data_IF_471599224179
#
_entry.id   IF_471599224179
#
_cell.length_a   1.000
_cell.length_b   1.000
_cell.length_c   1.000
_cell.angle_alpha   90.00
_cell.angle_beta   90.00
_cell.angle_gamma   90.00
#
_symmetry.space_group_name_H-M   'P 1'
#
loop_
_entity.id
_entity.type
_entity.pdbx_description
1 polymer ?
#
# COMPACT_ATOMS: atom_id res chain seq x y z
N UNK A 1 -11.66 5.86 -27.82
CA UNK A 1 -13.11 5.56 -27.08
C UNK A 1 -13.47 7.21 -27.26
N UNK A 2 -14.82 7.22 -27.54
CA UNK A 2 -15.65 8.55 -28.13
C UNK A 2 -16.37 8.86 -26.19
N UNK A 3 -15.82 9.83 -26.09
CA UNK A 3 -15.62 10.36 -25.25
C UNK A 3 -16.70 11.84 -25.11
N UNK A 4 -18.05 11.51 -24.61
CA UNK A 4 -18.95 12.72 -25.24
C UNK A 4 -18.99 13.93 -23.82
N UNK A 5 -19.53 14.67 -23.88
CA UNK A 5 -19.57 15.99 -23.11
C UNK A 5 -20.29 15.54 -21.86
N UNK A 6 -21.54 14.50 -21.78
CA UNK A 6 -21.60 13.43 -20.47
C UNK A 6 -20.63 13.27 -19.68
N UNK A 7 -19.58 12.19 -20.44
CA UNK A 7 -18.84 11.90 -19.02
C UNK A 7 -17.74 12.99 -18.96
N UNK A 8 -17.25 14.05 -19.63
CA UNK A 8 -16.87 15.40 -18.64
C UNK A 8 -17.28 16.01 -17.37
N UNK A 9 -18.86 16.08 -17.88
CA UNK A 9 -20.09 16.64 -16.93
C UNK A 9 -19.97 15.44 -15.80
N UNK A 10 -19.82 14.24 -15.94
CA UNK A 10 -20.23 13.37 -14.88
C UNK A 10 -18.73 13.48 -13.73
N UNK A 11 -17.42 13.60 -14.62
CA UNK A 11 -16.40 13.83 -14.16
C UNK A 11 -16.41 14.83 -13.39
N UNK A 12 -16.69 16.26 -13.86
CA UNK A 12 -16.54 17.38 -13.14
C UNK A 12 -17.21 17.23 -11.80
N UNK A 13 -18.54 16.97 -12.25
CA UNK A 13 -18.91 16.67 -10.48
C UNK A 13 -18.42 16.24 -9.59
N UNK A 14 -17.87 15.05 -9.93
CA UNK A 14 -17.05 14.11 -9.10
C UNK A 14 -15.77 15.28 -9.15
N UNK A 15 -15.16 15.44 -9.49
CA UNK A 15 -14.01 16.49 -9.22
C UNK A 15 -14.02 17.81 -8.28
N UNK A 16 -15.38 18.69 -8.67
CA UNK A 16 -15.69 19.24 -7.48
C UNK A 16 -16.25 18.82 -6.63
N UNK A 17 -16.88 17.98 -6.07
CA UNK A 17 -17.11 17.14 -4.77
C UNK A 17 -16.12 16.57 -4.22
N UNK A 18 -14.86 16.16 -4.85
CA UNK A 18 -13.59 16.00 -3.93
C UNK A 18 -13.10 17.65 -3.62
N UNK A 19 -12.80 18.18 -4.04
CA UNK A 19 -12.67 19.68 -3.96
C UNK A 19 -12.95 20.54 -3.12
N UNK A 20 -14.50 20.02 -2.98
CA UNK A 20 -15.18 20.73 -1.87
C UNK A 20 -14.98 20.21 -0.70
N UNK A 21 -14.96 18.70 -0.45
CA UNK A 21 -14.78 18.34 0.43
C UNK A 21 -13.29 17.92 0.93
N UNK A 22 -11.90 18.24 0.20
CA UNK A 22 -10.54 18.75 0.04
C UNK A 22 -10.73 20.24 1.60
N UNK A 23 -11.59 21.05 0.59
CA UNK A 23 -11.42 22.56 1.16
C UNK A 23 -12.07 22.71 2.77
N UNK A 24 -13.23 21.47 2.28
CA UNK A 24 -13.28 21.65 4.07
C UNK A 24 -13.15 20.78 5.15
N UNK A 25 -12.55 20.01 4.60
CA UNK A 25 -11.80 18.93 5.37
C UNK A 25 -10.39 19.96 6.08
N UNK A 26 -9.51 20.46 4.83
CA UNK A 26 -8.77 21.32 5.52
C UNK A 26 -9.08 22.78 6.54
N UNK A 27 -10.10 22.73 6.51
CA UNK A 27 -10.47 23.71 7.71
C UNK A 27 -10.55 23.44 9.29
N UNK A 28 -10.82 21.86 9.47
CA UNK A 28 -11.03 21.42 10.55
C UNK A 28 -9.47 20.88 11.19
N UNK A 29 -8.18 21.28 10.95
CA UNK A 29 -7.12 20.68 11.57
C UNK A 29 -6.47 22.19 12.28
N UNK A 30 -6.12 22.24 12.80
CA UNK A 30 -5.81 22.85 13.72
C UNK A 30 -4.55 22.39 14.88
N UNK A 31 -4.14 21.39 14.98
CA UNK A 31 -2.93 20.74 15.70
C UNK A 31 -1.92 19.94 14.31
N UNK A 32 -0.58 19.56 14.51
CA UNK A 32 0.03 18.93 14.48
C UNK A 32 -0.39 17.15 14.74
N UNK A 33 -0.67 17.53 15.99
CA UNK A 33 -1.31 15.84 16.30
C UNK A 33 -2.92 15.41 15.63
N UNK A 34 -3.39 16.19 15.61
CA UNK A 34 -4.28 16.23 14.91
C UNK A 34 -4.20 15.46 13.44
N UNK A 35 -3.10 15.77 13.14
CA UNK A 35 -2.45 15.50 11.84
C UNK A 35 -2.19 14.12 11.94
N UNK A 36 -1.64 13.79 12.96
CA UNK A 36 -0.69 12.31 12.89
C UNK A 36 -1.79 11.23 13.32
N UNK A 37 -2.36 10.99 14.38
CA UNK A 37 -3.30 10.00 15.03
C UNK A 37 -4.64 10.10 15.60
N UNK A 38 -5.40 11.79 15.12
CA UNK A 38 -6.89 11.86 15.63
C UNK A 38 -7.39 12.14 16.70
N UNK A 39 -6.08 12.14 17.90
CA UNK A 39 -6.21 12.12 19.45
C UNK A 39 -6.55 11.31 19.81
N UNK A 40 -7.15 9.69 19.23
CA UNK A 40 -7.36 8.10 19.73
C UNK A 40 -8.98 8.33 19.56
N UNK A 41 -9.43 9.19 18.89
CA UNK A 41 -10.83 9.18 18.74
C UNK A 41 -11.68 8.74 17.57
N UNK A 42 -11.11 7.74 16.72
CA UNK A 42 -11.46 7.19 15.42
C UNK A 42 -12.43 5.40 16.17
N UNK A 43 -13.72 5.95 15.45
CA UNK A 43 -14.55 5.02 15.51
C UNK A 43 -14.22 3.77 14.53
N UNK A 44 -14.80 2.44 14.33
CA UNK A 44 -14.81 1.31 13.71
C UNK A 44 -14.64 2.03 11.78
N UNK A 45 -15.94 2.71 11.83
CA UNK A 45 -15.65 2.92 10.11
C UNK A 45 -14.98 3.87 9.89
N UNK A 46 -14.36 4.87 10.40
CA UNK A 46 -12.98 5.43 10.20
C UNK A 46 -11.66 4.97 10.02
N UNK A 47 -11.87 3.84 10.63
CA UNK A 47 -10.42 2.84 11.12
C UNK A 47 -10.20 1.85 9.37
N UNK A 48 -11.99 1.41 9.17
CA UNK A 48 -12.26 1.11 8.40
C UNK A 48 -11.46 1.66 6.81
N UNK A 49 -12.11 2.79 7.02
CA UNK A 49 -12.01 4.15 6.04
C UNK A 49 -10.84 4.77 5.75
N UNK A 50 -10.00 4.64 6.67
CA UNK A 50 -8.58 4.93 6.47
C UNK A 50 -7.66 4.03 6.30
N UNK A 51 -7.71 2.75 6.56
CA UNK A 51 -7.01 1.08 5.64
C UNK A 51 -7.72 1.08 4.40
N UNK A 52 -8.73 0.85 3.97
CA UNK A 52 -9.20 0.34 2.95
C UNK A 52 -8.86 1.75 1.94
N UNK A 53 -8.79 3.03 2.87
CA UNK A 53 -8.66 4.43 1.88
C UNK A 53 -7.03 4.24 1.44
N UNK A 54 -6.33 3.59 2.26
CA UNK A 54 -4.82 3.00 1.42
C UNK A 54 -4.67 1.98 0.79
N UNK A 55 -5.47 1.46 0.89
CA UNK A 55 -5.41 -0.30 0.11
C UNK A 55 -5.84 -0.29 -1.12
N UNK A 56 -6.86 0.22 -1.06
CA UNK A 56 -7.62 0.72 -2.40
C UNK A 56 -7.34 2.06 -3.08
N UNK A 57 -6.58 1.93 -4.00
CA UNK A 57 -5.88 2.68 -5.25
C UNK A 57 -5.42 2.30 -6.34
N UNK A 58 -5.02 2.99 -6.95
CA UNK A 58 -4.67 2.57 -8.63
C UNK A 58 -4.59 0.66 -8.82
N UNK A 59 -3.15 0.20 -7.88
CA UNK A 59 -2.79 -1.08 -7.76
C UNK A 59 -3.91 -2.09 -7.93
N UNK A 60 -4.52 -1.73 -6.38
CA UNK A 60 -6.17 -2.91 -6.57
C UNK A 60 -7.17 -2.44 -7.07
N UNK A 61 -7.09 -1.37 -7.93
CA UNK A 61 -8.20 -1.15 -9.19
C UNK A 61 -8.17 -1.61 -10.85
N UNK A 62 -6.93 -0.56 -10.80
CA UNK A 62 -6.47 -1.03 -12.58
C UNK A 62 -5.53 -1.77 -12.84
N UNK A 63 -4.72 -2.10 -11.60
CA UNK A 63 -3.43 -3.21 -11.66
C UNK A 63 -4.38 -4.42 -11.65
N UNK A 64 -5.41 -4.85 -10.84
CA UNK A 64 -6.01 -5.42 -10.60
C UNK A 64 -7.27 -6.36 -11.43
N UNK A 65 -7.66 -5.18 -12.82
CA UNK A 65 -8.32 -5.23 -13.63
C UNK A 65 -7.10 -5.85 -15.14
N UNK A 66 -6.17 -5.20 -14.94
CA UNK A 66 -4.69 -5.42 -15.74
C UNK A 66 -4.68 -6.63 -15.67
N UNK A 67 -4.22 -7.05 -14.68
CA UNK A 67 -3.48 -8.74 -13.92
C UNK A 67 -4.63 -9.86 -14.19
N UNK A 68 -5.70 -9.49 -14.10
CA UNK A 68 -6.65 -10.24 -14.45
C UNK A 68 -7.27 -10.31 -15.89
N UNK A 69 -7.25 -9.28 -16.57
CA UNK A 69 -7.22 -9.23 -17.95
C UNK A 69 -5.71 -10.48 -18.57
N UNK A 70 -4.70 -10.20 -18.14
CA UNK A 70 -3.40 -10.79 -18.35
C UNK A 70 -3.59 -12.66 -17.80
N UNK A 71 -3.64 -12.98 -16.28
CA UNK A 71 -3.79 -13.86 -15.76
C UNK A 71 -4.66 -14.35 -14.84
N UNK A 72 -6.04 -14.12 -15.03
CA UNK A 72 -7.28 -14.32 -14.62
C UNK A 72 -7.63 -14.08 -13.35
N UNK A 73 -8.03 -14.99 -12.50
CA UNK A 73 -8.21 -14.87 -10.54
C UNK A 73 -6.91 -14.03 -9.54
N UNK A 74 -5.83 -15.24 -10.29
CA UNK A 74 -4.64 -15.12 -9.53
C UNK A 74 -4.29 -13.85 -9.36
N UNK A 75 -4.84 -12.66 -10.21
CA UNK A 75 -4.79 -10.66 -9.77
C UNK A 75 -5.77 -10.43 -8.50
N UNK A 76 -6.47 -11.31 -7.84
CA UNK A 76 -7.33 -11.45 -6.62
C UNK A 76 -6.29 -11.30 -5.54
N UNK A 77 -5.42 -11.82 -5.38
CA UNK A 77 -3.78 -12.31 -4.40
C UNK A 77 -3.77 -10.63 -3.76
N UNK A 78 -3.33 -9.79 -4.90
CA UNK A 78 -3.25 -8.45 -4.58
C UNK A 78 -4.66 -7.65 -2.83
N UNK A 79 -5.25 -8.05 -3.69
CA UNK A 79 -6.93 -7.65 -2.61
C UNK A 79 -7.45 -8.90 -1.49
N UNK A 80 -7.21 -9.96 -1.90
CA UNK A 80 -7.16 -11.27 -0.79
C UNK A 80 -5.77 -10.96 0.10
N UNK A 81 -5.27 -11.22 0.22
CA UNK A 81 -3.91 -10.94 0.81
C UNK A 81 -3.98 -9.99 1.91
N UNK A 82 -4.60 -8.57 1.66
CA UNK A 82 -4.20 -7.62 2.08
C UNK A 82 -5.83 -7.54 2.99
N UNK A 83 -6.41 -8.02 2.88
CA UNK A 83 -7.82 -9.06 3.77
C UNK A 83 -7.24 -9.82 4.27
N UNK A 84 -6.40 -10.95 4.26
CA UNK A 84 -6.30 -11.55 4.77
C UNK A 84 -4.53 -11.31 6.16
N UNK A 85 -4.05 -10.03 5.93
CA UNK A 85 -3.45 -8.87 6.68
C UNK A 85 -4.18 -8.44 7.43
N UNK A 86 -5.45 -8.05 7.26
CA UNK A 86 -5.99 -7.15 8.06
C UNK A 86 -6.52 -8.36 9.05
N UNK A 87 -7.05 -9.14 8.34
CA UNK A 87 -7.69 -10.50 9.74
C UNK A 87 -6.77 -10.75 10.60
N UNK A 88 -5.20 -10.55 10.13
CA UNK A 88 -4.06 -11.15 11.01
C UNK A 88 -4.02 -9.68 12.24
N UNK A 89 -4.08 -8.71 11.45
CA UNK A 89 -4.57 -7.19 12.59
C UNK A 89 -5.28 -7.20 13.49
N UNK A 90 -6.49 -7.60 12.77
CA UNK A 90 -7.76 -8.21 13.91
C UNK A 90 -6.97 -8.82 15.18
N UNK A 91 -6.82 -9.74 14.79
CA UNK A 91 -6.26 -11.05 15.91
C UNK A 91 -5.26 -11.08 16.43
N UNK A 92 -4.21 -10.69 16.17
CA UNK A 92 -2.75 -10.69 16.60
C UNK A 92 -2.26 -9.23 16.93
N UNK A 93 -2.46 -8.11 15.86
CA UNK A 93 -1.85 -7.16 16.21
C UNK A 93 -2.05 -5.57 16.54
N UNK A 94 -3.43 -5.49 17.05
CA UNK A 94 -4.46 -4.74 17.30
C UNK A 94 -3.91 -4.31 19.11
N UNK A 95 -3.74 -5.46 19.39
CA UNK A 95 -3.79 -5.35 21.22
C UNK A 95 -2.05 -4.94 21.22
N UNK A 96 -0.98 -5.73 20.48
CA UNK A 96 0.33 -5.45 20.75
C UNK A 96 0.19 -3.43 20.24
N UNK A 97 0.03 -3.48 19.03
CA UNK A 97 0.29 -1.86 18.77
C UNK A 97 -0.62 -0.72 19.59
N UNK A 98 -1.44 -1.18 19.75
CA UNK A 98 -2.10 -0.14 20.86
C UNK A 98 -1.66 -0.10 22.53
N UNK A 99 -0.47 -1.30 22.45
CA UNK A 99 0.19 -0.65 23.60
C UNK A 99 1.84 0.32 23.07
N UNK A 100 1.61 0.33 21.95
CA UNK A 100 3.11 1.25 22.17
C UNK A 100 3.11 2.65 22.61
N UNK A 101 4.52 2.94 22.69
CA UNK A 101 4.32 4.56 22.84
C UNK A 101 4.61 5.51 21.54
N UNK A 102 5.52 4.61 20.55
CA UNK A 102 5.64 5.25 19.32
C UNK A 102 4.67 5.02 18.05
N UNK A 103 4.50 5.73 17.57
CA UNK A 103 3.22 5.52 16.57
C UNK A 103 4.18 5.11 15.06
N UNK A 104 5.37 4.92 15.09
CA UNK A 104 5.90 4.53 13.63
C UNK A 104 6.24 3.46 13.60
N UNK A 105 6.57 2.59 12.51
CA UNK A 105 7.12 1.09 12.89
C UNK A 105 9.05 1.08 12.59
N UNK A 106 9.39 2.27 12.23
CA UNK A 106 10.47 2.51 12.78
C UNK A 106 11.03 3.21 14.18
N UNK A 107 10.03 3.71 14.66
CA UNK A 107 10.42 3.75 15.94
C UNK A 107 9.86 2.85 17.43
N UNK A 108 8.79 1.53 16.51
CA UNK A 108 8.87 0.64 17.54
C UNK A 108 10.08 -0.29 17.29
N UNK A 109 11.17 -0.23 16.04
CA UNK A 109 12.48 -1.44 15.79
C UNK A 109 13.18 -0.30 16.76
N UNK A 110 13.37 1.23 16.63
CA UNK A 110 14.21 1.84 17.49
C UNK A 110 14.01 1.75 19.10
N UNK A 111 12.91 1.33 19.59
CA UNK A 111 12.48 1.28 21.61
C UNK A 111 12.97 0.06 21.48
N UNK A 112 13.25 -0.58 20.42
CA UNK A 112 13.80 -2.25 20.86
C UNK A 112 15.19 -2.66 20.92
N UNK A 113 15.59 -1.91 19.75
CA UNK A 113 16.75 -2.52 19.33
C UNK A 113 18.19 -1.16 18.73
N UNK A 114 17.30 -0.23 19.12
CA UNK A 114 18.28 1.32 19.15
C UNK A 114 18.43 1.82 17.92
N UNK A 115 18.74 3.17 18.18
CA UNK A 115 18.79 4.13 17.01
C UNK A 115 19.39 3.81 16.00
N UNK A 116 20.06 2.62 15.76
CA UNK A 116 20.63 2.85 14.38
C UNK A 116 20.13 2.13 13.56
N UNK A 117 18.97 1.01 13.95
CA UNK A 117 17.98 0.25 13.66
C UNK A 117 16.87 0.83 13.25
N UNK A 118 16.13 1.54 14.19
CA UNK A 118 15.18 2.71 13.86
C UNK A 118 15.88 3.52 12.23
N UNK A 119 16.41 4.10 12.60
CA UNK A 119 17.17 4.77 10.97
C UNK A 119 17.58 3.43 10.28
N UNK A 120 17.77 2.65 9.67
CA UNK A 120 17.59 1.57 9.26
C UNK A 120 16.38 0.98 8.69
N UNK A 121 15.76 1.03 9.47
CA UNK A 121 14.02 0.58 9.08
C UNK A 121 13.64 2.14 8.28
N UNK A 122 13.81 3.29 8.75
CA UNK A 122 13.32 4.74 8.03
C UNK A 122 13.93 4.53 6.39
N UNK A 123 14.86 4.38 6.35
CA UNK A 123 15.40 4.21 4.75
C UNK A 123 14.55 3.41 3.95
N UNK A 124 15.09 2.01 4.84
CA UNK A 124 14.75 0.72 3.83
C UNK A 124 12.90 1.04 3.83
N UNK A 125 12.25 1.06 5.01
CA UNK A 125 10.45 1.27 4.25
C UNK A 125 10.19 2.56 3.27
N UNK A 126 10.97 3.92 3.59
CA UNK A 126 10.39 4.82 2.99
C UNK A 126 10.90 4.89 1.54
N UNK A 127 12.30 4.05 1.30
CA UNK A 127 12.49 3.63 -0.55
C UNK A 127 11.56 2.78 -0.62
N UNK A 128 11.21 1.78 -0.23
CA UNK A 128 9.92 0.87 -0.56
C UNK A 128 8.62 1.72 -1.04
N UNK A 129 8.16 2.37 0.05
CA UNK A 129 7.05 3.54 -0.69
C UNK A 129 7.45 4.35 -1.41
N UNK A 130 8.42 4.85 -1.86
CA UNK A 130 8.45 5.33 -3.54
C UNK A 130 8.64 4.76 -4.36
N UNK A 131 8.89 2.98 -4.60
CA UNK A 131 8.65 2.11 -5.78
C UNK A 131 6.72 1.80 -5.33
N UNK A 132 6.42 2.27 -3.97
CA UNK A 132 4.74 1.79 -4.01
C UNK A 132 4.14 3.48 -4.81
N UNK A 133 4.52 4.55 -5.00
CA UNK A 133 4.25 5.18 -5.78
C UNK A 133 4.01 5.45 -7.29
N UNK A 134 5.27 4.19 -8.07
CA UNK A 134 4.99 3.89 -9.39
C UNK A 134 3.55 3.35 -9.45
N UNK A 135 3.35 2.15 -9.33
CA UNK A 135 1.75 1.88 -9.58
C UNK A 135 0.90 3.07 -9.24
N UNK A 136 1.22 3.89 -8.46
CA UNK A 136 0.09 4.74 -8.48
C UNK A 136 -0.19 5.56 -10.06
N UNK A 137 1.12 6.13 -10.14
CA UNK A 137 1.51 6.94 -11.89
C UNK A 137 1.03 6.35 -12.95
N UNK A 138 1.10 5.05 -12.49
CA UNK A 138 0.46 3.92 -14.50
C UNK A 138 -0.35 3.65 -14.03
N UNK A 139 -1.29 4.20 -12.77
CA UNK A 139 -2.55 3.84 -12.60
C UNK A 139 -3.72 5.42 -13.49
N UNK A 140 -2.94 6.17 -12.42
CA UNK A 140 -3.64 8.01 -13.13
C UNK A 140 -3.27 7.73 -14.63
N UNK A 141 -2.28 7.61 -15.01
CA UNK A 141 -1.49 7.93 -16.61
C UNK A 141 -2.87 6.88 -17.28
N UNK A 142 -3.15 5.59 -17.04
CA UNK A 142 -4.26 4.86 -18.10
C UNK A 142 -5.67 6.01 -17.76
N UNK A 143 -6.27 6.07 -16.68
CA UNK A 143 -7.21 7.08 -16.37
C UNK A 143 -7.25 8.50 -17.61
N UNK A 144 -6.21 8.94 -17.44
CA UNK A 144 -6.14 10.68 -18.19
C UNK A 144 -6.22 9.70 -19.41
N UNK A 145 -5.06 8.94 -20.06
CA UNK A 145 -5.37 8.82 -21.05
C UNK A 145 -6.36 7.65 -21.69
N UNK A 146 -7.44 7.81 -20.51
CA UNK A 146 -8.67 7.24 -21.51
C UNK A 146 -9.91 8.85 -22.23
N UNK A 147 -9.77 9.78 -21.50
CA UNK A 147 -9.89 11.40 -21.27
C UNK A 147 -9.56 12.16 -22.50
N UNK A 148 -7.91 11.85 -22.64
CA UNK A 148 -7.16 12.64 -23.37
C UNK A 148 -6.29 11.66 -24.35
N UNK A 149 -6.45 11.85 -25.92
CA UNK A 149 -5.43 11.12 -26.50
C UNK A 149 -3.77 11.58 -26.30
N UNK A 150 -3.26 11.32 -25.05
CA UNK A 150 -1.97 11.98 -24.52
C UNK A 150 -1.14 10.83 -24.76
N UNK A 151 0.17 11.10 -25.16
CA UNK A 151 1.31 10.26 -25.22
C UNK A 151 1.94 9.89 -24.06
N UNK A 152 2.14 8.57 -23.88
CA UNK A 152 3.23 8.05 -22.62
C UNK A 152 3.40 8.93 -21.63
N UNK A 153 4.66 9.81 -22.42
CA UNK A 153 5.20 10.65 -21.37
C UNK A 153 4.63 11.99 -20.98
N UNK A 154 4.08 12.60 -21.65
CA UNK A 154 2.81 13.82 -21.27
C UNK A 154 1.97 13.16 -20.33
N UNK A 155 1.17 12.09 -20.61
CA UNK A 155 0.40 11.63 -19.04
C UNK A 155 0.75 11.04 -18.01
N UNK A 156 2.03 11.16 -18.39
CA UNK A 156 2.74 10.88 -17.36
C UNK A 156 3.21 12.31 -16.16
N UNK A 157 3.70 12.89 -16.92
CA UNK A 157 3.92 14.00 -16.21
C UNK A 157 2.97 14.98 -15.52
N UNK A 158 1.72 15.07 -16.72
CA UNK A 158 0.38 15.59 -16.34
C UNK A 158 -0.27 14.52 -14.55
N UNK A 159 -0.15 13.10 -14.71
CA UNK A 159 -0.45 12.40 -13.36
C UNK A 159 0.73 13.02 -12.52
N UNK A 160 1.98 13.08 -12.58
CA UNK A 160 2.44 13.16 -11.32
C UNK A 160 2.34 14.67 -11.00
N UNK A 161 2.59 15.57 -11.74
CA UNK A 161 2.02 17.40 -11.45
C UNK A 161 0.47 17.54 -10.54
N UNK A 162 -0.45 16.49 -11.09
CA UNK A 162 -1.83 16.45 -10.54
C UNK A 162 -1.44 15.70 -9.06
N UNK A 163 -0.85 14.89 -9.24
CA UNK A 163 -0.26 14.43 -7.68
C UNK A 163 0.23 15.49 -6.36
N UNK A 164 1.19 16.30 -7.31
CA UNK A 164 2.09 16.74 -6.57
C UNK A 164 0.72 18.16 -5.77
N UNK A 165 0.18 18.66 -6.79
CA UNK A 165 -0.80 19.56 -6.79
C UNK A 165 -1.64 19.24 -5.54
N UNK A 166 -2.90 17.93 -5.50
CA UNK A 166 -3.13 17.33 -4.67
C UNK A 166 -2.56 17.22 -3.30
N UNK A 167 -1.16 16.72 -3.33
CA UNK A 167 -0.40 17.01 -1.92
C UNK A 167 -0.20 18.36 -1.43
N UNK A 168 0.23 19.28 -2.68
CA UNK A 168 0.73 20.31 -1.55
C UNK A 168 -0.85 21.33 -1.13
N UNK A 169 -1.90 21.27 -1.36
CA UNK A 169 -3.05 21.48 -1.01
C UNK A 169 -3.86 21.30 -0.07
N UNK A 170 -3.66 19.90 -0.71
CA UNK A 170 -4.94 18.41 -0.01
C UNK A 170 -4.69 18.51 1.63
N UNK A 171 -3.39 18.08 1.41
CA UNK A 171 -2.32 18.10 3.24
C UNK A 171 -3.05 16.55 3.44
N UNK A 172 -2.88 16.00 4.42
CA UNK A 172 -3.00 14.62 5.53
C UNK A 172 -4.04 14.66 5.65
N UNK A 173 -5.32 15.89 5.82
CA UNK A 173 -6.39 15.52 6.15
C UNK A 173 -7.50 15.76 5.39
N UNK A 174 -6.95 15.93 3.99
CA UNK A 174 -7.43 15.59 2.71
C UNK A 174 -7.96 13.91 2.64
N UNK A 175 -6.56 13.69 3.29
CA UNK A 175 -6.78 12.19 2.96
C UNK A 175 -7.27 11.45 3.53
N UNK A 176 -7.81 11.56 4.38
CA UNK A 176 -8.57 10.99 5.95
C UNK A 176 -9.72 11.28 5.51
N UNK A 177 -10.92 12.40 4.77
CA UNK A 177 -12.48 12.81 4.90
C UNK A 177 -12.69 12.04 3.49
N UNK A 178 -11.56 12.07 2.77
CA UNK A 178 -11.68 12.24 1.00
C UNK A 178 -11.64 10.89 1.06
N UNK A 179 -10.63 9.84 1.64
CA UNK A 179 -10.61 8.31 1.95
C UNK A 179 -11.63 7.32 2.36
N UNK A 180 -12.50 8.35 3.45
CA UNK A 180 -13.89 7.52 2.95
C UNK A 180 -15.11 7.31 1.85
N UNK A 181 -14.99 8.39 1.32
CA UNK A 181 -15.68 9.21 0.39
C UNK A 181 -15.33 8.09 -0.54
N UNK A 182 -13.98 8.70 -1.44
CA UNK A 182 -13.46 7.56 -2.01
C UNK A 182 -13.96 6.47 -2.35
N UNK A 183 -13.34 5.84 -1.17
CA UNK A 183 -14.12 3.85 -0.94
C UNK A 183 -15.37 3.67 -1.11
N UNK A 184 -16.37 4.41 -0.54
CA UNK A 184 -17.56 4.67 -0.57
C UNK A 184 -18.08 4.46 -2.24
N UNK A 185 -17.35 5.39 -2.96
CA UNK A 185 -17.62 5.36 -4.46
C UNK A 185 -16.60 4.60 -5.47
N UNK A 186 -15.59 4.19 -4.75
CA UNK A 186 -14.76 3.29 -5.56
C UNK A 186 -15.48 1.70 -5.35
N UNK A 187 -15.74 1.72 -4.27
CA UNK A 187 -16.45 0.15 -4.17
C UNK A 187 -17.72 -0.19 -4.74
N UNK A 188 -18.93 0.77 -4.70
CA UNK A 188 -20.21 0.68 -5.37
C UNK A 188 -19.62 0.57 -6.59
N UNK A 189 -18.13 1.56 -7.47
CA UNK A 189 -18.04 1.34 -8.55
C UNK A 189 -17.78 0.02 -9.51
N UNK A 190 -16.79 -0.72 -8.45
CA UNK A 190 -16.66 -2.12 -8.62
C UNK A 190 -17.26 -2.93 -8.21
N UNK A 191 -18.27 -2.72 -7.41
CA UNK A 191 -18.88 -4.01 -6.93
C UNK A 191 -20.00 -4.15 -8.39
N UNK A 192 -20.70 -2.75 -8.49
CA UNK A 192 -21.57 -2.79 -9.56
C UNK A 192 -21.11 -3.04 -11.26
N UNK A 193 -19.68 -2.35 -11.40
CA UNK A 193 -19.52 -3.28 -12.31
C UNK A 193 -18.83 -4.17 -13.04
N UNK A 194 -18.37 -5.29 -11.57
CA UNK A 194 -18.23 -6.44 -12.22
C UNK A 194 -19.59 -7.11 -11.94
N UNK A 195 -20.43 -6.73 -11.72
CA UNK A 195 -22.08 -7.70 -11.19
C UNK A 195 -22.56 -6.95 -12.45
N UNK A 196 -22.47 -6.38 -13.53
CA UNK A 196 -22.28 -6.01 -14.62
C UNK A 196 -22.03 -6.83 -15.66
N UNK A 197 -20.62 -6.74 -15.54
CA UNK A 197 -19.97 -7.77 -15.92
C UNK A 197 -20.26 -9.03 -16.41
N UNK A 198 -20.34 -9.45 -15.16
CA UNK A 198 -21.21 -10.90 -14.33
C UNK A 198 -22.38 -11.47 -15.59
N UNK A 199 -23.25 -10.25 -15.45
CA UNK A 199 -24.47 -10.86 -16.28
C UNK A 199 -24.19 -10.15 -17.44
N UNK A 200 -23.48 -10.07 -18.10
CA UNK A 200 -22.95 -9.38 -19.54
C UNK A 200 -22.57 -10.95 -19.99
N UNK A 201 -21.60 -11.82 -18.97
CA UNK A 201 -21.54 -13.02 -19.50
C UNK A 201 -22.42 -14.00 -19.38
N UNK A 202 -23.71 -13.73 -18.60
CA UNK A 202 -24.55 -15.00 -18.43
C UNK A 202 -24.57 -15.22 -17.31
N UNK A 203 -24.00 -14.60 -16.41
CA UNK A 203 -23.47 -15.68 -14.74
C UNK A 203 -22.16 -16.51 -15.40
N UNK A 204 -21.64 -16.75 -13.42
CA UNK A 204 -20.66 -17.34 -13.27
C UNK A 204 -20.22 -18.62 -14.28
N UNK A 205 -21.18 -19.60 -14.32
CA UNK A 205 -21.01 -20.30 -15.47
C UNK A 205 -20.36 -20.70 -16.57
N UNK A 206 -21.65 -19.27 -17.35
CA UNK A 206 -21.02 -18.49 -18.77
C UNK A 206 -19.70 -18.40 -18.63
N UNK A 207 -18.93 -17.86 -17.64
CA UNK A 207 -18.22 -17.28 -17.88
C UNK A 207 -16.75 -18.45 -17.69
N UNK A 208 -17.09 -19.58 -16.63
CA UNK A 208 -15.87 -20.18 -16.51
C UNK A 208 -15.88 -21.34 -17.37
N UNK A 209 -16.76 -21.32 -18.78
CA UNK A 209 -17.00 -21.81 -20.24
C UNK A 209 -16.43 -20.82 -21.21
N UNK A 210 -16.30 -19.71 -20.66
CA UNK A 210 -15.33 -19.32 -21.82
C UNK A 210 -13.69 -18.53 -21.89
N UNK A 211 -13.27 -19.02 -21.24
CA UNK A 211 -12.23 -18.90 -20.74
C UNK A 211 -11.61 -20.62 -20.60
N UNK A 212 -9.84 -21.01 -21.07
CA UNK A 212 -9.30 -22.25 -20.10
C UNK A 212 -9.42 -21.37 -19.22
N UNK A 213 -9.46 -23.13 -18.03
CA UNK A 213 -9.09 -22.91 -16.68
C UNK A 213 -7.46 -22.80 -16.19
N UNK A 214 -6.93 -22.87 -16.82
CA UNK A 214 -5.33 -22.55 -16.73
C UNK A 214 -5.07 -21.59 -17.88
N UNK A 215 -4.74 -20.30 -17.56
CA UNK A 215 -4.00 -19.87 -17.01
C UNK A 215 -5.01 -18.76 -15.80
N UNK A 216 -6.68 -18.73 -16.14
CA UNK A 216 -7.43 -17.82 -15.89
C UNK A 216 -8.31 -18.38 -14.76
N UNK A 217 -8.28 -19.45 -14.39
CA UNK A 217 -9.17 -20.03 -13.10
C UNK A 217 -8.35 -20.19 -11.99
N UNK A 218 -6.85 -20.39 -12.08
CA UNK A 218 -6.05 -20.78 -11.09
C UNK A 218 -5.35 -19.53 -10.43
N UNK A 219 -5.60 -20.04 -9.15
CA UNK A 219 -4.43 -18.81 -8.17
C UNK A 219 -3.19 -18.85 -8.67
N UNK A 220 -2.51 -20.04 -9.28
CA UNK A 220 -1.10 -20.12 -9.15
C UNK A 220 -1.03 -20.52 -10.74
N UNK A 221 -0.02 -19.19 -11.40
CA UNK A 221 -0.20 -18.89 -12.57
C UNK A 221 1.26 -19.04 -13.04
N UNK A 222 2.49 -18.77 -12.32
CA UNK A 222 3.63 -18.60 -12.47
C UNK A 222 4.42 -19.81 -11.47
N UNK A 223 6.05 -19.99 -11.41
CA UNK A 223 6.44 -20.88 -10.62
C UNK A 223 5.74 -20.98 -9.13
N UNK A 224 5.99 -21.75 -8.45
CA UNK A 224 5.19 -22.14 -7.17
C UNK A 224 6.32 -21.08 -6.34
N UNK A 225 7.52 -21.07 -6.34
CA UNK A 225 8.34 -19.86 -5.86
C UNK A 225 7.82 -18.44 -6.22
N UNK A 226 7.38 -18.03 -7.27
CA UNK A 226 6.95 -16.98 -7.53
C UNK A 226 5.59 -16.31 -7.35
N UNK A 227 4.79 -17.45 -7.26
CA UNK A 227 3.49 -17.15 -6.47
C UNK A 227 3.31 -17.16 -4.79
N UNK A 228 4.29 -17.99 -4.62
CA UNK A 228 4.58 -17.82 -3.03
C UNK A 228 5.03 -16.65 -2.33
N UNK A 229 6.15 -16.17 -3.29
CA UNK A 229 6.75 -14.76 -3.08
C UNK A 229 5.72 -13.53 -3.18
N UNK A 230 4.92 -13.33 -4.00
CA UNK A 230 4.05 -12.57 -4.14
C UNK A 230 3.03 -12.24 -2.72
N UNK A 231 2.61 -13.68 -2.60
CA UNK A 231 1.77 -13.94 -1.37
C UNK A 231 2.22 -13.48 -0.52
N UNK A 232 3.62 -14.03 -0.24
CA UNK A 232 3.89 -13.55 1.51
C UNK A 232 4.48 -11.96 1.55
N UNK A 233 5.28 -11.58 -0.02
CA UNK A 233 5.49 -10.20 -0.10
C UNK A 233 4.01 -8.72 0.52
N UNK A 234 3.07 -9.46 -0.46
CA UNK A 234 1.98 -8.35 0.31
C UNK A 234 1.64 -9.17 2.03
N UNK A 235 1.86 -9.97 2.26
CA UNK A 235 1.33 -10.64 3.35
C UNK A 235 2.31 -9.35 4.72
N UNK A 236 3.23 -9.65 4.20
CA UNK A 236 4.49 -9.20 5.64
C UNK A 236 4.13 -7.42 5.12
N UNK A 237 4.28 -7.40 3.74
CA UNK A 237 4.45 -5.86 3.13
C UNK A 237 3.31 -5.00 3.98
N UNK A 238 1.89 -5.76 3.71
CA UNK A 238 0.93 -4.87 4.95
C UNK A 238 0.60 -4.71 6.00
N UNK A 239 1.27 -5.98 6.62
CA UNK A 239 1.68 -6.08 7.68
C UNK A 239 2.39 -4.73 8.60
N UNK A 240 3.69 -4.52 7.82
CA UNK A 240 4.54 -3.42 8.01
C UNK A 240 4.43 -1.80 6.97
N UNK A 241 2.85 -1.71 7.38
CA UNK A 241 2.57 -0.62 6.53
C UNK A 241 2.07 0.43 7.34
N UNK A 242 2.63 1.62 7.48
CA UNK A 242 2.92 2.90 8.44
C UNK A 242 1.60 3.36 8.50
N UNK A 243 0.67 3.24 7.58
CA UNK A 243 -0.71 3.98 7.88
C UNK A 243 -1.86 2.99 8.66
N UNK A 244 -1.56 1.96 8.52
CA UNK A 244 -2.32 0.58 8.95
C UNK A 244 -1.99 0.56 10.44
N UNK A 245 -0.88 0.56 11.17
CA UNK A 245 -0.59 1.24 12.45
C UNK A 245 -1.28 2.18 13.12
N UNK A 246 -1.13 3.13 12.50
CA UNK A 246 -1.48 4.42 12.51
C UNK A 246 -3.08 4.08 12.65
N UNK A 247 -4.02 3.72 11.85
CA UNK A 247 -5.41 3.83 11.72
C UNK A 247 -5.86 2.78 13.20
N UNK A 248 -5.05 2.19 13.26
CA UNK A 248 -5.01 0.97 14.64
C UNK A 248 -4.91 1.60 16.07
N UNK A 249 -4.04 2.91 15.84
CA UNK A 249 -3.49 3.34 17.07
C UNK A 249 -4.82 4.58 17.57
N UNK A 250 -5.24 4.83 16.23
CA UNK A 250 -5.97 6.51 16.01
C UNK A 250 -7.58 5.87 16.75
N UNK A 251 -8.19 4.37 16.53
CA UNK A 251 -8.88 4.19 17.09
C UNK A 251 -9.56 4.62 18.74
N UNK A 252 -10.61 4.84 18.87
CA UNK A 252 -11.36 5.39 20.28
C UNK A 252 -10.79 4.10 21.44
N UNK A 253 -11.06 2.62 20.83
CA UNK A 253 -11.13 1.68 21.73
C UNK A 253 -10.58 0.26 20.84
N UNK A 254 -9.96 -0.64 21.88
CA UNK A 254 -9.81 -1.91 20.77
C UNK A 254 -10.65 -2.69 20.00
N UNK A 255 -11.96 -2.15 20.26
CA UNK A 255 -12.94 -3.22 19.81
C UNK A 255 -13.21 -2.43 18.65
N UNK A 256 -13.07 -0.98 18.41
CA UNK A 256 -13.29 -0.03 17.38
C UNK A 256 -11.74 -0.09 16.33
N UNK A 257 -10.72 -0.55 16.68
CA UNK A 257 -9.89 -1.00 16.03
C UNK A 257 -10.04 -2.75 15.35
N UNK A 258 -10.43 -3.48 16.21
CA UNK A 258 -10.69 -4.77 15.74
C UNK A 258 -11.94 -4.87 14.22
N UNK A 259 -12.77 -4.36 14.94
CA UNK A 259 -14.45 -4.05 14.25
C UNK A 259 -13.87 -3.70 12.45
N UNK A 260 -12.64 -2.01 12.39
CA UNK A 260 -12.39 -1.67 11.60
C UNK A 260 -11.82 -2.50 10.86
N UNK A 261 -10.46 -3.09 11.50
CA UNK A 261 -9.75 -4.32 10.82
C UNK A 261 -10.19 -5.19 9.98
N UNK A 262 -11.40 -5.95 10.82
CA UNK A 262 -12.21 -6.69 10.39
C UNK A 262 -13.16 -6.18 9.29
N UNK A 263 -13.70 -5.02 9.05
CA UNK A 263 -14.41 -4.58 7.91
C UNK A 263 -13.97 -4.85 6.57
N UNK A 264 -12.00 -3.90 6.66
CA UNK A 264 -11.16 -4.08 5.90
C UNK A 264 -11.09 -5.53 5.25
N UNK A 265 -10.80 -6.47 6.11
CA UNK A 265 -10.57 -7.74 5.95
C UNK A 265 -11.36 -8.10 4.61
N UNK A 266 -12.88 -7.82 4.74
CA UNK A 266 -14.38 -8.72 3.98
C UNK A 266 -14.14 -7.82 2.58
N UNK A 267 -14.26 -6.47 3.28
CA UNK A 267 -14.54 -5.25 1.95
C UNK A 267 -13.24 -5.32 0.63
N UNK A 268 -12.37 -5.22 1.24
CA UNK A 268 -11.35 -5.39 0.40
C UNK A 268 -11.00 -6.15 -0.73
N UNK A 269 -11.40 -7.44 -0.24
CA UNK A 269 -11.18 -8.83 -1.26
C UNK A 269 -12.55 -8.37 -2.16
N UNK A 270 -13.80 -8.46 -1.70
CA UNK A 270 -14.93 -7.86 -2.60
C UNK A 270 -14.77 -7.16 -3.41
N UNK A 271 -14.45 -5.54 -3.40
CA UNK A 271 -14.16 -4.76 -4.45
C UNK A 271 -12.76 -5.33 -5.33
N UNK A 272 -11.63 -5.86 -5.19
CA UNK A 272 -10.99 -6.64 -6.03
C UNK A 272 -11.63 -7.62 -6.87
N UNK A 273 -12.30 -8.61 -6.66
CA UNK A 273 -13.18 -9.48 -7.25
C UNK A 273 -14.13 -8.63 -8.35
N UNK A 274 -14.73 -7.66 -7.89
CA UNK A 274 -15.16 -6.74 -9.00
C UNK A 274 -14.18 -6.59 -9.98
N UNK A 275 -12.99 -6.02 -10.03
CA UNK A 275 -12.17 -5.70 -10.53
C UNK A 275 -11.40 -6.95 -11.51
N UNK A 276 -11.67 -8.41 -10.97
CA UNK A 276 -10.83 -9.20 -11.66
C UNK A 276 -12.31 -9.98 -12.47
N UNK A 277 -13.40 -9.74 -12.42
CA UNK A 277 -14.70 -10.10 -13.10
C UNK A 277 -14.44 -9.44 -14.33
N UNK A 278 -13.85 -7.95 -14.48
CA UNK A 278 -14.11 -6.48 -15.31
C UNK A 278 -13.00 -7.59 -16.08
N UNK A 279 -11.81 -7.66 -15.59
CA UNK A 279 -10.90 -7.92 -16.44
C UNK A 279 -10.90 -8.94 -17.37
N UNK A 280 -11.49 -10.16 -16.95
CA UNK A 280 -11.93 -11.32 -17.55
C UNK A 280 -12.84 -11.02 -18.50
N UNK A 281 -13.78 -9.95 -18.28
CA UNK A 281 -15.12 -9.95 -19.19
C UNK A 281 -14.06 -9.18 -20.06
N UNK A 282 -13.10 -8.90 -20.09
CA UNK A 282 -12.54 -7.32 -21.47
C UNK A 282 -11.59 -8.36 -21.98
N UNK A 283 -11.05 -9.32 -21.27
CA UNK A 283 -10.31 -10.70 -22.20
C UNK A 283 -10.94 -11.07 -23.08
N UNK A 284 -12.41 -11.83 -22.71
CA UNK A 284 -13.13 -12.28 -23.41
C UNK A 284 -13.19 -11.63 -25.02
N UNK A 285 -13.90 -9.88 -24.96
CA UNK A 285 -14.67 -9.42 -25.98
C UNK A 285 -13.96 -8.10 -26.37
N UNK A 286 -12.93 -8.14 -25.88
CA UNK A 286 -11.87 -6.94 -26.28
C UNK A 286 -10.61 -7.67 -26.19
N UNK A 287 -10.02 -8.95 -26.77
CA UNK A 287 -8.52 -9.05 -26.09
C UNK A 287 -7.37 -8.16 -26.81
N UNK A 288 -7.59 -7.20 -28.34
CA UNK A 288 -6.61 -6.75 -28.66
C UNK A 288 -6.28 -5.78 -28.03
N UNK A 289 -7.03 -5.35 -27.10
CA UNK A 289 -6.44 -3.86 -26.39
C UNK A 289 -5.45 -3.84 -25.20
N UNK A 290 -4.57 -2.93 -25.05
CA UNK A 290 -3.50 -3.00 -23.98
C UNK A 290 -4.48 -3.77 -22.24
N UNK A 291 -3.91 -4.40 -22.02
CA UNK A 291 -4.18 -4.88 -20.47
C UNK A 291 -4.81 -4.03 -19.51
N UNK A 292 -3.56 -2.79 -19.34
CA UNK A 292 -4.23 -1.57 -18.28
C UNK A 292 -5.69 -0.68 -18.71
N UNK A 293 -6.06 -0.24 -20.08
CA UNK A 293 -7.14 -0.44 -20.16
C UNK A 293 -8.58 -1.10 -20.26
N UNK A 294 -7.98 -2.50 -19.58
CA UNK A 294 -9.38 -3.20 -19.26
C UNK A 294 -9.89 -2.66 -18.50
N UNK A 295 -10.23 -2.00 -17.30
CA UNK A 295 -10.70 -1.19 -16.42
C UNK A 295 -11.67 0.04 -17.39
N UNK A 296 -10.57 0.89 -17.44
CA UNK A 296 -11.22 2.40 -18.18
C UNK A 296 -12.12 1.81 -19.18
N UNK A 297 -11.54 1.21 -20.35
CA UNK A 297 -12.38 1.03 -21.40
C UNK A 297 -13.92 0.09 -21.02
N UNK A 298 -13.91 -0.87 -20.16
CA UNK A 298 -14.83 -1.39 -19.65
C UNK A 298 -16.13 -0.16 -19.48
N UNK A 299 -15.50 0.49 -18.56
CA UNK A 299 -16.21 1.60 -17.80
C UNK A 299 -17.04 2.88 -18.99
N UNK A 300 -16.11 3.03 -19.71
CA UNK A 300 -16.23 4.03 -21.30
C UNK A 300 -17.48 3.56 -21.82
N UNK A 301 -17.31 2.13 -21.93
CA UNK A 301 -18.03 1.79 -22.85
C UNK A 301 -19.44 0.54 -22.85
N UNK A 302 -19.67 0.23 -21.36
CA UNK A 302 -20.09 -0.55 -20.77
C UNK A 302 -21.29 0.44 -19.77
N UNK A 303 -20.96 1.81 -19.37
CA UNK A 303 -21.55 2.40 -18.59
C UNK A 303 -22.19 3.75 -19.11
N UNK A 304 -23.34 4.19 -19.16
CA UNK A 304 -23.88 5.39 -19.08
C UNK A 304 -22.77 6.73 -19.02
N UNK A 305 -22.70 7.18 -19.68
CA UNK A 305 -21.73 8.06 -20.24
C UNK A 305 -21.64 9.33 -18.95
N UNK A 306 -22.52 9.50 -17.94
CA UNK A 306 -22.27 10.69 -17.12
C UNK A 306 -21.56 9.33 -15.96
N UNK A 307 -22.10 8.45 -15.70
CA UNK A 307 -21.94 7.83 -14.91
C UNK A 307 -20.24 6.87 -14.87
N UNK A 308 -19.97 7.07 -16.57
CA UNK A 308 -18.40 6.63 -16.49
C UNK A 308 -17.65 7.53 -16.44
N UNK A 309 -17.91 8.62 -16.32
CA UNK A 309 -16.95 10.23 -16.43
C UNK A 309 -16.96 10.58 -14.27
N UNK A 310 -18.34 9.68 -13.89
CA UNK A 310 -17.72 9.79 -12.01
C UNK A 310 -17.17 8.85 -12.04
N UNK A 311 -17.08 7.75 -12.27
CA UNK A 311 -16.21 6.47 -11.89
C UNK A 311 -14.98 6.54 -12.49
N UNK A 312 -14.68 7.20 -13.43
CA UNK A 312 -12.96 7.42 -13.94
C UNK A 312 -12.49 8.38 -13.18
N UNK A 313 -12.95 9.82 -12.73
CA UNK A 313 -13.18 10.15 -12.06
C UNK A 313 -12.56 10.10 -10.53
N UNK A 314 -13.26 9.06 -9.89
CA UNK A 314 -13.67 8.21 -8.72
C UNK A 314 -11.96 7.57 -8.76
N UNK A 315 -11.74 6.29 -9.35
CA UNK A 315 -10.82 6.48 -9.60
C UNK A 315 -9.50 6.90 -9.69
N UNK A 316 -9.25 7.95 -10.62
CA UNK A 316 -8.36 8.99 -10.78
C UNK A 316 -8.04 9.54 -9.46
N UNK A 317 -8.99 10.13 -8.22
CA UNK A 317 -8.42 10.24 -7.44
C UNK A 317 -7.96 9.42 -6.09
N UNK A 318 -8.80 8.01 -6.73
CA UNK A 318 -8.12 6.68 -5.86
C UNK A 318 -7.08 6.54 -5.62
N UNK A 319 -6.27 6.49 -7.26
CA UNK A 319 -4.77 6.37 -7.80
C UNK A 319 -4.11 7.95 -7.25
N UNK A 320 -4.29 8.95 -7.56
CA UNK A 320 -3.87 10.21 -6.93
C UNK A 320 -3.73 10.23 -5.11
N UNK A 321 -4.72 9.77 -4.36
CA UNK A 321 -4.72 10.12 -3.00
C UNK A 321 -4.26 9.19 -2.84
N UNK A 322 -3.70 7.84 -2.86
CA UNK A 322 -3.12 6.86 -2.63
C UNK A 322 -1.49 6.92 -2.92
N UNK A 323 -1.36 7.56 -3.78
CA UNK A 323 -0.06 8.03 -4.62
C UNK A 323 0.26 9.47 -3.41
N UNK A 324 -0.28 10.46 -2.94
CA UNK A 324 -0.41 11.27 -2.30
C UNK A 324 -0.10 11.31 -0.73
N UNK A 325 -0.92 10.01 -0.27
CA UNK A 325 -0.66 9.82 0.91
C UNK A 325 0.50 9.16 1.55
N UNK A 326 1.14 8.00 0.37
CA UNK A 326 2.48 7.37 0.30
C UNK A 326 3.35 8.62 0.50
N UNK A 327 3.50 9.66 -0.95
CA UNK A 327 4.51 10.37 -0.30
C UNK A 327 4.47 11.33 1.05
N UNK A 328 3.31 11.88 1.54
CA UNK A 328 3.12 12.40 2.98
C UNK A 328 3.55 11.64 4.16
N UNK A 329 3.14 10.37 3.76
CA UNK A 329 3.82 9.69 5.09
C UNK A 329 5.56 9.11 5.09
N UNK A 330 5.94 9.07 3.89
CA UNK A 330 7.31 9.14 3.85
C UNK A 330 8.17 10.83 3.73
N UNK A 331 7.44 11.80 3.72
CA UNK A 331 8.02 13.06 4.40
C UNK A 331 7.68 13.09 5.56
N UNK A 332 6.57 12.87 6.28
CA UNK A 332 6.31 12.68 7.64
C UNK A 332 7.68 12.06 8.77
N UNK A 333 7.90 10.58 8.27
CA UNK A 333 9.08 9.98 8.57
C UNK A 333 10.40 10.32 7.76
N UNK A 334 10.99 10.96 7.08
CA UNK A 334 12.07 11.56 6.80
C UNK A 334 12.36 12.72 7.64
N UNK A 335 11.09 14.07 7.99
CA UNK A 335 11.51 14.92 8.32
C UNK A 335 11.50 14.88 9.66
N UNK A 336 10.46 13.70 10.71
CA UNK A 336 10.51 13.49 12.10
C UNK A 336 12.10 12.74 12.76
N UNK A 337 11.95 11.61 11.70
CA UNK A 337 12.89 10.60 11.74
C UNK A 337 14.63 10.72 11.48
N UNK A 338 14.80 11.60 10.73
CA UNK A 338 15.76 12.19 10.06
C UNK A 338 15.97 13.36 10.24
N UNK A 339 15.34 14.49 9.26
CA UNK A 339 16.05 15.68 9.54
C UNK A 339 15.99 16.72 10.57
N UNK A 340 15.13 16.14 11.58
CA UNK A 340 15.20 16.74 12.83
C UNK A 340 16.10 16.23 13.82
N UNK A 341 16.60 14.79 13.41
CA UNK A 341 17.70 14.45 14.10
C UNK A 341 18.96 14.93 13.99
N UNK A 342 18.91 15.44 12.42
CA UNK A 342 20.43 16.27 11.65
C UNK A 342 20.42 17.73 12.40
N UNK A 343 19.50 18.40 12.77
CA UNK A 343 18.96 19.41 12.57
C UNK A 343 17.70 20.10 13.82
N UNK A 344 18.28 20.22 14.95
CA UNK A 344 18.60 20.23 16.25
C UNK A 344 17.81 21.97 16.52
N UNK A 345 16.77 22.43 16.40
CA UNK A 345 16.14 24.13 15.89
C UNK A 345 15.60 24.46 14.94
N UNK A 346 15.14 23.07 14.40
CA UNK A 346 14.67 23.94 12.80
C UNK A 346 13.25 24.54 13.57
N UNK A 347 12.93 25.58 12.76
CA UNK A 347 11.55 26.33 12.50
C UNK A 347 10.60 25.64 12.34
N UNK A 348 9.62 25.54 12.06
CA UNK A 348 7.99 24.93 12.08
C UNK A 348 8.25 25.39 10.13
N UNK A 349 8.58 26.69 9.96
CA UNK A 349 8.59 26.94 8.64
C UNK A 349 9.70 26.19 7.79
N UNK A 350 10.91 25.97 8.24
CA UNK A 350 11.81 25.26 7.89
C UNK A 350 11.52 23.73 7.36
N UNK A 351 10.89 23.26 8.47
CA UNK A 351 10.30 21.62 8.23
C UNK A 351 9.72 21.85 7.13
N UNK A 352 8.57 22.58 7.44
CA UNK A 352 7.67 22.40 6.00
C UNK A 352 8.30 22.68 4.12
N UNK A 353 9.22 23.40 4.61
CA UNK A 353 9.88 23.86 3.71
C UNK A 353 10.61 22.09 2.47
N UNK A 354 11.16 21.95 4.20
CA UNK A 354 12.14 20.20 3.31
C UNK A 354 10.65 19.47 2.96
N UNK A 355 9.74 19.46 3.54
CA UNK A 355 8.90 18.18 3.52
C UNK A 355 8.27 18.82 1.93
N UNK A 356 8.14 20.19 1.43
CA UNK A 356 7.86 20.04 0.19
C UNK A 356 8.36 19.93 -1.16
N UNK A 357 9.92 19.98 -0.89
CA UNK A 357 11.47 19.60 -1.58
C UNK A 357 10.91 18.27 -1.71
N UNK A 358 11.36 17.23 -0.83
CA UNK A 358 10.54 15.97 -0.38
C UNK A 358 10.20 15.55 -1.18
N UNK A 359 8.87 16.38 -1.29
CA UNK A 359 7.82 15.51 -2.00
C UNK A 359 7.95 15.66 -3.85
N UNK A 360 8.36 17.08 -3.63
CA UNK A 360 9.01 16.92 -4.95
C UNK A 360 10.11 15.97 -5.90
N UNK A 361 11.00 15.79 -5.20
CA UNK A 361 12.03 14.77 -5.20
C UNK A 361 11.58 13.37 -5.61
N UNK A 362 10.60 13.12 -4.49
CA UNK A 362 10.20 11.53 -4.18
C UNK A 362 9.01 11.93 -5.48
N UNK A 363 8.20 12.45 -5.92
CA UNK A 363 7.50 12.39 -7.02
C UNK A 363 8.49 12.53 -8.51
N UNK A 364 9.14 13.54 -8.17
CA UNK A 364 10.18 13.29 -9.76
C UNK A 364 11.06 12.10 -9.68
N UNK A 365 12.09 11.52 -8.82
CA UNK A 365 11.95 9.91 -8.83
C UNK A 365 11.57 8.71 -9.30
N UNK A 366 10.57 8.99 -8.73
CA UNK A 366 9.07 8.12 -9.25
C UNK A 366 8.98 7.90 -10.96
N UNK A 367 8.80 9.60 -11.23
CA UNK A 367 8.40 10.11 -13.31
C UNK A 367 9.73 9.35 -13.64
N UNK A 368 10.54 9.61 -13.33
CA UNK A 368 11.90 8.76 -14.19
C UNK A 368 11.54 7.91 -14.35
N UNK A 369 11.62 6.76 -13.11
CA UNK A 369 11.97 5.31 -12.98
C UNK A 369 10.41 4.51 -13.69
N UNK A 370 9.01 5.65 -14.09
CA UNK A 370 8.05 5.06 -14.92
C UNK A 370 8.53 5.59 -16.48
N UNK A 371 9.30 6.39 -16.59
CA UNK A 371 9.29 7.18 -17.95
C UNK A 371 10.21 6.11 -18.94
N UNK A 372 11.28 5.56 -17.47
CA UNK A 372 12.28 4.28 -18.43
C UNK A 372 11.49 2.83 -18.15
N UNK A 373 10.51 2.81 -17.46
CA UNK A 373 9.87 1.72 -17.70
C UNK A 373 9.34 1.18 -18.97
N UNK A 374 8.97 2.58 -19.97
CA UNK A 374 8.15 2.40 -21.11
C UNK A 374 6.97 2.16 -21.08
N UNK A 375 6.04 2.32 -20.12
CA UNK A 375 4.57 2.29 -20.00
C UNK A 375 4.06 0.50 -20.15
N UNK A 376 4.09 0.04 -20.55
CA UNK A 376 3.83 -1.75 -20.75
C UNK A 376 3.86 -2.76 -19.26
N UNK A 377 4.55 -1.64 -17.90
CA UNK A 377 4.97 -2.05 -17.24
C UNK A 377 3.62 -2.84 -15.87
N UNK A 378 3.41 -3.72 -15.54
CA UNK A 378 2.15 -4.76 -14.98
C UNK A 378 2.31 -3.65 -13.55
N UNK A 379 1.58 -3.09 -13.22
CA UNK A 379 0.87 -2.18 -12.20
C UNK A 379 1.52 -3.30 -10.40
N UNK A 380 0.87 -4.64 -10.51
CA UNK A 380 0.51 -4.79 -9.48
C UNK A 380 2.58 -5.55 -9.29
N UNK A 381 3.29 -5.69 -10.39
CA UNK A 381 4.38 -6.28 -10.11
C UNK A 381 5.21 -4.95 -9.18
N UNK A 382 4.93 -3.91 -9.37
CA UNK A 382 5.71 -2.45 -8.68
C UNK A 382 5.34 -2.66 -7.35
N UNK A 383 3.80 -2.99 -7.15
CA UNK A 383 3.01 -2.94 -6.00
C UNK A 383 3.93 -4.07 -5.05
N UNK A 384 3.90 -5.48 -5.78
CA UNK A 384 4.59 -6.76 -4.99
C UNK A 384 6.18 -6.30 -4.52
N UNK A 385 6.70 -5.87 -5.38
CA UNK A 385 7.80 -5.64 -5.10
C UNK A 385 8.35 -4.06 -3.74
N UNK A 386 7.88 -3.21 -3.71
CA UNK A 386 7.32 -2.53 -2.99
C UNK A 386 7.37 -3.00 -1.39
N UNK A 387 6.00 -3.82 -1.69
CA UNK A 387 5.41 -4.72 -0.27
C UNK A 387 6.30 -5.75 0.66
N UNK A 388 6.89 -6.69 -0.36
CA UNK A 388 7.50 -7.06 -0.15
C UNK A 388 9.25 -6.85 0.26
N UNK A 389 9.97 -6.13 -0.37
CA UNK A 389 11.27 -5.22 -0.06
C UNK A 389 10.40 -4.44 1.97
N UNK A 390 10.13 -3.85 1.91
CA UNK A 390 9.43 -3.41 3.05
C UNK A 390 9.36 -4.61 4.17
N UNK A 391 8.33 -5.41 3.82
CA UNK A 391 8.27 -6.88 4.84
C UNK A 391 9.49 -7.20 5.18
N UNK A 392 10.51 -7.69 3.97
CA UNK A 392 11.71 -7.77 4.80
C UNK A 392 12.48 -7.27 5.45
N UNK A 393 12.66 -5.60 5.37
CA UNK A 393 13.48 -4.44 6.02
C UNK A 393 12.52 -4.41 7.50
N UNK A 394 11.19 -5.02 7.98
CA UNK A 394 10.47 -4.39 9.00
C UNK A 394 10.00 -5.27 9.51
N UNK A 395 9.35 -6.25 9.05
CA UNK A 395 8.30 -7.46 9.70
C UNK A 395 9.22 -8.43 10.37
N UNK A 396 10.04 -9.04 10.20
CA UNK A 396 10.42 -9.94 11.09
C UNK A 396 11.19 -9.20 12.40
N UNK A 397 11.68 -8.23 12.09
CA UNK A 397 12.33 -6.76 13.79
C UNK A 397 11.45 -6.78 14.25
N UNK A 398 10.36 -5.98 13.51
CA UNK A 398 8.75 -5.61 14.40
C UNK A 398 8.00 -6.23 15.50
N UNK A 399 7.65 -7.84 14.97
CA UNK A 399 7.05 -9.25 15.20
C UNK A 399 8.29 -9.27 16.44
N UNK A 400 9.25 -9.93 16.46
CA UNK A 400 10.17 -10.00 17.64
C UNK A 400 10.15 -8.53 18.49
N UNK A 401 9.95 -7.71 18.19
CA UNK A 401 9.82 -6.26 19.22
C UNK A 401 8.19 -6.36 19.91
N UNK A 402 7.40 -6.80 19.20
CA UNK A 402 6.23 -6.68 19.72
C UNK A 402 6.00 -7.82 21.12
N UNK A 403 6.08 -9.35 20.39
CA UNK A 403 5.97 -10.26 20.87
C UNK A 403 6.73 -10.90 21.45
N UNK A 404 8.02 -10.28 21.76
CA UNK A 404 9.14 -10.96 22.20
C UNK A 404 10.51 -9.83 22.89
N UNK A 405 9.32 -8.92 23.44
CA UNK A 405 10.44 -7.39 24.11
C UNK A 405 11.25 -8.26 25.11
N UNK A 406 12.73 -7.29 24.87
CA UNK A 406 13.36 -7.66 25.25
C UNK A 406 14.45 -9.13 25.79
N UNK A 407 14.13 -9.85 24.86
CA UNK A 407 14.67 -11.53 24.75
C UNK A 407 16.12 -11.17 23.52
N UNK A 408 15.63 -10.39 22.49
CA UNK A 408 16.85 -10.21 21.69
C UNK A 408 17.76 -8.85 22.02
N UNK A 409 19.09 -8.90 21.86
CA UNK A 409 19.69 -8.11 21.48
C UNK A 409 19.75 -7.30 20.56
N UNK A 410 20.48 -5.96 20.92
CA UNK A 410 19.84 -5.12 19.77
C UNK A 410 20.57 -4.82 19.00
N UNK A 411 21.91 -5.30 18.75
CA UNK A 411 22.43 -5.69 17.39
C UNK A 411 22.02 -6.61 16.75
N UNK A 412 21.59 -7.69 17.22
CA UNK A 412 20.46 -8.87 16.48
C UNK A 412 19.64 -8.05 15.24
N UNK A 413 19.05 -7.21 16.32
CA UNK A 413 17.69 -6.79 15.65
C UNK A 413 18.18 -5.43 14.49
N UNK A 414 19.28 -4.63 14.97
CA UNK A 414 19.78 -3.88 13.92
C UNK A 414 19.94 -4.60 12.80
N UNK A 415 20.91 -6.07 13.09
CA UNK A 415 22.01 -6.54 11.64
C UNK A 415 20.37 -7.34 10.58
N UNK A 416 19.18 -7.77 11.48
CA UNK A 416 18.48 -8.08 10.54
C UNK A 416 17.75 -7.36 9.72
N UNK A 417 17.73 -5.98 10.03
CA UNK A 417 16.95 -4.47 9.50
C UNK A 417 17.49 -4.39 8.66
N UNK A 418 18.93 -4.65 8.83
CA UNK A 418 19.95 -4.43 7.48
C UNK A 418 19.99 -5.26 6.47
N UNK A 419 20.57 -6.57 7.11
CA UNK A 419 21.18 -7.40 6.39
C UNK A 419 19.96 -7.85 5.14
N UNK A 420 18.20 -8.05 5.84
CA UNK A 420 17.59 -8.24 5.28
C UNK A 420 17.53 -7.80 3.66
N UNK A 421 16.87 -6.66 3.90
CA UNK A 421 16.58 -5.93 2.73
C UNK A 421 18.28 -5.93 1.77
N UNK A 422 19.10 -6.16 1.79
CA UNK A 422 20.25 -6.12 1.51
C UNK A 422 20.70 -7.37 0.57
N UNK A 423 20.35 -8.15 1.23
CA UNK A 423 20.15 -9.89 0.82
C UNK A 423 19.40 -9.50 -0.60
N UNK A 424 18.29 -9.24 -0.29
CA UNK A 424 17.12 -8.78 -1.73
C UNK A 424 17.55 -8.40 -2.64
N UNK A 425 18.37 -7.25 -2.00
CA UNK A 425 19.14 -6.56 -3.41
C UNK A 425 20.16 -7.35 -4.31
N UNK A 426 20.90 -7.77 -3.60
CA UNK A 426 21.94 -8.77 -4.03
C UNK A 426 21.73 -9.86 -4.77
N UNK A 427 20.44 -10.77 -4.09
CA UNK A 427 19.86 -11.59 -4.86
C UNK A 427 19.81 -10.87 -6.13
N UNK A 428 18.60 -9.97 -6.44
CA UNK A 428 17.83 -9.86 -7.58
C UNK A 428 19.07 -9.53 -8.52
N UNK A 429 20.22 -8.21 -8.26
CA UNK A 429 21.40 -8.46 -9.31
C UNK A 429 22.20 -9.99 -9.42
N UNK A 430 22.68 -10.77 -8.67
CA UNK A 430 23.40 -11.58 -8.78
C UNK A 430 22.75 -12.79 -9.24
N UNK A 431 21.71 -12.93 -8.98
CA UNK A 431 20.58 -14.31 -9.20
C UNK A 431 21.65 -15.34 -8.84
N UNK A 432 22.17 -15.76 -7.57
CA UNK A 432 22.75 -16.93 -8.11
C UNK A 432 22.26 -18.21 -7.61
N UNK A 433 21.11 -18.37 -7.41
CA UNK A 433 19.82 -19.33 -7.77
C UNK A 433 18.40 -18.87 -7.92
N UNK A 434 17.77 -20.10 -8.81
CA UNK A 434 16.28 -19.82 -9.15
C UNK A 434 15.49 -19.74 -8.13
N UNK A 435 15.74 -18.73 -7.12
CA UNK A 435 14.98 -18.74 -5.83
C UNK A 435 14.70 -17.16 -5.57
N UNK A 436 13.27 -16.83 -5.48
CA UNK A 436 12.81 -15.52 -5.26
C UNK A 436 13.36 -14.69 -4.38
N UNK A 437 14.08 -13.43 -4.52
CA UNK A 437 14.62 -12.79 -3.19
C UNK A 437 13.99 -12.94 -2.25
N UNK A 438 12.92 -12.44 -2.20
CA UNK A 438 12.05 -12.51 -0.65
C UNK A 438 12.87 -13.24 0.59
N UNK A 439 12.61 -14.92 -0.10
CA UNK A 439 13.62 -16.21 0.84
C UNK A 439 14.25 -15.71 1.27
N UNK A 440 15.60 -15.42 0.61
CA UNK A 440 17.19 -15.69 1.16
C UNK A 440 17.08 -14.35 1.84
N UNK A 441 16.21 -13.19 2.13
CA UNK A 441 16.17 -11.92 2.71
C UNK A 441 15.61 -12.54 3.69
N UNK A 442 14.53 -13.05 4.00
CA UNK A 442 13.58 -13.15 5.07
C UNK A 442 14.46 -14.12 6.41
N UNK A 443 15.21 -15.31 5.11
CA UNK A 443 16.26 -16.56 5.51
C UNK A 443 16.87 -15.77 6.83
N UNK A 444 17.68 -14.97 6.49
CA UNK A 444 18.77 -13.91 6.96
C UNK A 444 18.47 -13.19 7.76
N UNK A 445 17.53 -12.85 8.01
CA UNK A 445 17.00 -11.70 9.09
C UNK A 445 16.51 -13.04 9.94
N UNK A 446 15.87 -13.91 9.70
CA UNK A 446 15.20 -14.85 10.78
C UNK A 446 16.70 -15.72 11.83
N UNK A 447 17.53 -15.82 10.71
CA UNK A 447 18.93 -16.90 11.44
C UNK A 447 19.31 -15.31 12.57
N UNK A 448 19.47 -14.14 11.92
CA UNK A 448 20.34 -12.86 12.56
C UNK A 448 19.61 -13.23 14.17
N UNK A 449 17.60 -13.04 13.81
CA UNK A 449 17.50 -12.34 15.02
C UNK A 449 16.83 -13.89 16.05
N UNK A 450 17.18 -15.21 15.40
CA UNK A 450 17.34 -16.30 16.10
C UNK A 450 18.76 -16.66 16.81
N UNK A 451 19.68 -16.86 15.85
CA UNK A 451 20.95 -16.48 16.83
C UNK A 451 21.11 -15.16 18.25
N UNK A 452 20.72 -14.12 17.44
CA UNK A 452 20.14 -13.06 19.12
C UNK A 452 19.34 -13.50 19.81
N UNK A 453 18.77 -14.00 19.80
CA UNK A 453 17.90 -14.63 20.87
C UNK A 453 18.32 -15.72 21.93
N UNK A 454 18.94 -16.65 20.73
CA UNK A 454 19.60 -17.94 21.98
C UNK A 454 20.82 -16.90 22.52
N UNK A 455 21.82 -16.40 22.03
CA UNK A 455 22.80 -15.31 22.63
C UNK A 455 22.46 -15.09 23.85
N UNK A 456 21.25 -14.21 23.78
CA UNK A 456 20.36 -13.53 25.01
C UNK A 456 19.80 -14.17 26.06
N UNK A 457 19.59 -15.68 25.51
CA UNK A 457 18.93 -16.59 26.63
C UNK A 457 20.33 -17.32 27.54
N UNK A 458 21.36 -17.80 26.93
CA UNK A 458 22.69 -18.19 27.23
C UNK A 458 23.21 -17.02 28.39
N UNK A 459 22.85 -16.02 28.17
CA UNK A 459 23.41 -14.66 29.05
C UNK A 459 22.81 -14.81 30.35
N UNK A 460 21.19 -15.07 30.10
CA UNK A 460 20.08 -15.02 31.33
C UNK A 460 20.90 -16.31 32.30
N UNK A 461 21.09 -17.03 31.60
CA UNK A 461 21.29 -18.57 32.74
C UNK A 461 22.22 -18.27 32.97
N UNK A 462 23.55 -17.97 32.79
CA UNK A 462 25.03 -17.56 32.95
C UNK A 462 24.65 -16.76 34.24
N UNK A 463 24.39 -15.46 34.49
CA UNK A 463 23.32 -14.40 35.57
C UNK A 463 23.10 -15.48 36.47
N UNK A 464 22.27 -16.43 36.22
CA UNK A 464 20.90 -16.44 37.58
C UNK A 464 22.04 -17.73 38.17
N UNK A 465 23.17 -18.44 37.26
CA UNK A 465 24.00 -18.94 37.32
C UNK A 465 24.60 -18.94 38.54
N UNK A 466 25.84 -17.53 38.18
CA UNK A 466 26.35 -16.63 38.77
C UNK A 466 26.13 -16.25 40.06
N UNK A 467 24.29 -16.38 40.30
CA UNK A 467 23.71 -15.50 41.35
C UNK A 467 23.69 -16.70 42.19
N UNK A 468 23.17 -17.93 41.92
CA UNK A 468 23.08 -18.90 42.67
C UNK A 468 24.53 -19.25 43.57
N UNK A 469 25.66 -18.83 43.01
CA UNK A 469 26.62 -19.40 43.40
C UNK A 469 27.27 -18.60 44.17
N UNK A 470 26.94 -17.41 44.44
CA UNK A 470 27.60 -16.36 45.28
C UNK A 470 26.31 -16.15 46.09
N UNK A 471 25.24 -16.99 46.33
CA UNK A 471 24.27 -16.92 47.36
C UNK A 471 24.58 -18.59 48.10
N UNK A 472 25.62 -19.09 48.16
CA UNK A 472 26.14 -20.30 49.11
C UNK A 472 27.53 -19.45 49.65
#
# INVERSE_FOLDING_TARGET
MNITIRHYLGAAVTIILFVVLGVYSGKKVKTADDFSVSGKSAGSIMVAGTILGTMIGGASTIGTAQTAFATGISAWWFTLGGGISCLIFCLFFTGPFRRQKNVTIPGIIEDAYGEKAGLAATLFISFSMIVNIIPQIISAMALISSFFPLNFSTAAILAVALMIVYVLFGGVWGAGMLGTVKIILTSASLLAGGALALRFFGGAGAMLSKLPPYPFFTFFVQTPGEDLSTMISLLIGVLTGQIYLQAIIAARSLRASRTGTLLSAVIGPLIGLGGVVIGLYMRVHHPEIAAVQALPLFIVRYLPAWLSGVVLATLFFAAIGTGAGLALGICTILSRDLYRRFCSGADDKKNLAVSRILILALFGLSLVVVLMSGGEAMILKWAYLSHGFRGVAAFLPMVTALFLPGKIGGKAGMWATIYGPLVVLAWNILKPLPVEPIFPGLVVSLLILAGGYLSSRKKEEAVQSAALRKGR
#
